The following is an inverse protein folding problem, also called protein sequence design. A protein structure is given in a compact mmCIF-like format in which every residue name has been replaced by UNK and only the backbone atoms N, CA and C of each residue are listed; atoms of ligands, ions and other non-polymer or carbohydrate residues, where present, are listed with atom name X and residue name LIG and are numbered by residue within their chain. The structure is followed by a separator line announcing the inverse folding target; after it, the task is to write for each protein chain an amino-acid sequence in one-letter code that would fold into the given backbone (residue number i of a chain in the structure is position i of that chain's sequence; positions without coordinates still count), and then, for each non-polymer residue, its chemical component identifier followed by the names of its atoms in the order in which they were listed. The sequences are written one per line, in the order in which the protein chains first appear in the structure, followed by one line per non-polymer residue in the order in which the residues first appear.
data_IF_494536569802
#
_entry.id   IF_494536569802
#
_cell.length_a   1.000
_cell.length_b   1.000
_cell.length_c   1.000
_cell.angle_alpha   90.00
_cell.angle_beta   90.00
_cell.angle_gamma   90.00
#
_symmetry.space_group_name_H-M   'P 1'
#
loop_
_entity.id
_entity.type
_entity.pdbx_description
1 polymer ?
#
# COMPACT_ATOMS: atom_id res chain seq x y z
N UNK A 1 9.48 -10.16 -22.29
CA UNK A 1 9.11 -11.15 -21.34
C UNK A 1 8.64 -10.43 -20.43
N UNK A 2 7.51 -9.33 -20.12
CA UNK A 2 7.87 -8.99 -18.17
C UNK A 2 7.26 -9.83 -17.31
N UNK A 3 8.25 -10.16 -16.18
CA UNK A 3 7.98 -10.91 -15.05
C UNK A 3 6.79 -11.08 -13.56
N UNK A 4 5.96 -9.94 -14.36
CA UNK A 4 4.86 -9.84 -13.80
C UNK A 4 3.35 -10.11 -13.57
N UNK A 5 3.26 -11.27 -14.42
CA UNK A 5 2.22 -12.16 -15.21
C UNK A 5 2.00 -13.24 -14.33
N UNK A 6 2.58 -13.62 -13.50
CA UNK A 6 2.26 -14.32 -12.19
C UNK A 6 1.68 -14.39 -11.23
N UNK A 7 1.40 -12.94 -10.54
CA UNK A 7 0.63 -12.65 -9.32
C UNK A 7 -0.79 -12.64 -9.50
N UNK A 8 -1.61 -13.82 -9.60
CA UNK A 8 -2.91 -14.13 -9.29
C UNK A 8 -3.28 -13.79 -7.97
N UNK A 9 -4.26 -12.82 -7.83
CA UNK A 9 -4.36 -11.61 -6.35
C UNK A 9 -5.12 -13.03 -6.01
N UNK A 10 -4.67 -13.30 -4.69
CA UNK A 10 -5.12 -13.99 -3.76
C UNK A 10 -6.75 -13.27 -3.08
N UNK A 11 -7.88 -14.20 -3.03
CA UNK A 11 -9.22 -13.55 -2.84
C UNK A 11 -9.87 -12.39 -1.74
N UNK A 12 -8.57 -11.71 -1.02
CA UNK A 12 -8.86 -10.34 -0.13
C UNK A 12 -7.73 -9.76 0.06
N UNK A 13 -6.84 -9.69 -1.19
CA UNK A 13 -5.58 -8.50 -1.43
C UNK A 13 -6.18 -7.19 -1.99
N UNK A 14 -6.09 -6.02 -1.27
CA UNK A 14 -5.97 -5.11 -1.39
C UNK A 14 -5.24 -4.26 -1.58
N UNK A 15 -4.83 -3.26 -2.50
CA UNK A 15 -3.51 -2.51 -2.66
C UNK A 15 -3.19 -0.95 -2.01
N UNK A 16 -2.34 -0.64 -1.65
CA UNK A 16 -1.73 0.61 -0.68
C UNK A 16 -0.31 1.26 -2.10
N UNK A 17 -0.98 2.62 -2.71
CA UNK A 17 -0.32 2.93 -3.41
C UNK A 17 0.80 3.87 -3.18
N UNK A 18 1.52 4.18 -2.91
CA UNK A 18 2.63 5.28 -2.97
C UNK A 18 3.48 5.54 -4.11
N UNK A 19 3.12 7.16 -3.82
CA UNK A 19 3.83 7.55 -5.61
C UNK A 19 5.26 8.79 -4.61
N UNK A 20 6.01 8.80 -5.27
CA UNK A 20 7.25 9.39 -4.66
C UNK A 20 8.18 10.66 -5.80
N UNK A 21 8.52 12.41 -5.89
CA UNK A 21 9.31 12.33 -6.74
C UNK A 21 10.41 13.52 -5.73
N UNK A 22 11.69 13.53 -5.92
CA UNK A 22 12.81 14.00 -5.45
C UNK A 22 12.59 15.80 -5.40
N UNK A 23 12.26 16.19 -6.47
CA UNK A 23 11.42 17.87 -6.16
C UNK A 23 10.42 18.34 -6.56
N UNK A 24 9.85 19.50 -6.13
CA UNK A 24 8.63 20.16 -6.02
C UNK A 24 8.49 20.22 -7.99
N UNK A 25 9.81 20.58 -8.42
CA UNK A 25 9.81 20.72 -9.65
C UNK A 25 9.80 19.66 -10.55
N UNK A 26 10.03 18.84 -10.11
CA UNK A 26 9.40 17.53 -11.05
C UNK A 26 8.06 16.97 -10.96
N UNK A 27 7.53 17.41 -9.41
CA UNK A 27 6.29 17.54 -9.04
C UNK A 27 5.02 17.77 -10.41
N UNK A 28 5.73 19.08 -10.68
CA UNK A 28 4.61 19.96 -11.20
C UNK A 28 5.27 19.88 -12.90
N UNK A 29 6.63 19.72 -13.49
CA UNK A 29 6.87 20.18 -15.04
C UNK A 29 7.36 18.76 -15.33
N UNK A 30 7.28 17.73 -14.84
CA UNK A 30 7.51 16.62 -15.40
C UNK A 30 6.06 15.00 -15.21
N UNK A 31 5.12 15.93 -14.69
CA UNK A 31 3.83 14.75 -14.84
C UNK A 31 4.29 13.23 -13.86
N UNK A 32 5.59 13.36 -13.00
CA UNK A 32 6.27 12.11 -12.45
C UNK A 32 5.26 11.51 -11.35
N UNK A 33 4.59 12.14 -10.80
CA UNK A 33 3.90 11.99 -9.78
C UNK A 33 2.93 11.13 -10.40
N UNK A 34 2.15 11.91 -11.45
CA UNK A 34 0.47 11.62 -11.63
C UNK A 34 0.97 10.23 -12.86
N UNK A 35 1.94 10.43 -13.38
CA UNK A 35 2.53 8.57 -14.20
C UNK A 35 2.51 8.18 -13.74
N UNK A 36 3.09 8.08 -12.51
CA UNK A 36 3.13 7.02 -11.27
C UNK A 36 2.09 6.55 -10.75
N UNK A 37 1.27 7.33 -11.05
CA UNK A 37 -0.24 6.83 -9.96
C UNK A 37 -1.17 5.99 -10.47
N UNK A 38 -1.20 7.07 -12.06
CA UNK A 38 -1.92 6.29 -12.87
C UNK A 38 -1.13 4.79 -13.40
N UNK A 39 -0.07 4.51 -13.44
CA UNK A 39 0.78 2.94 -14.26
C UNK A 39 0.23 2.10 -12.74
N UNK A 40 -0.10 2.74 -11.70
CA UNK A 40 -0.22 1.76 -10.23
C UNK A 40 -1.58 1.55 -10.32
N UNK A 41 -2.55 2.40 -11.06
CA UNK A 41 -4.27 2.28 -11.04
C UNK A 41 -4.21 1.82 -11.80
N UNK A 42 -4.04 1.70 -13.08
CA UNK A 42 -4.10 0.88 -14.33
C UNK A 42 -3.92 -0.83 -13.93
N UNK A 43 -2.22 -0.95 -13.19
CA UNK A 43 -2.35 -2.16 -12.39
C UNK A 43 -2.86 -2.78 -12.20
N UNK A 44 -3.66 -1.91 -10.62
CA UNK A 44 -4.62 -2.84 -10.13
C UNK A 44 -5.95 -2.98 -11.17
N UNK A 45 -6.58 -2.31 -11.81
CA UNK A 45 -7.90 -2.36 -12.57
C UNK A 45 -7.66 -3.37 -13.31
N UNK A 46 -6.31 -3.44 -14.21
CA UNK A 46 -6.29 -5.01 -15.05
C UNK A 46 -6.21 -6.13 -14.14
N UNK A 47 -5.81 -6.29 -12.86
CA UNK A 47 -5.75 -7.41 -11.90
C UNK A 47 -6.89 -7.42 -10.96
N UNK A 48 -8.25 -6.41 -10.99
CA UNK A 48 -9.35 -6.61 -10.20
C UNK A 48 -8.55 -6.75 -8.45
N UNK A 49 -7.77 -5.54 -8.60
CA UNK A 49 -7.46 -5.47 -7.04
C UNK A 49 -7.79 -4.08 -6.92
N UNK A 50 -8.52 -4.03 -5.82
CA UNK A 50 -9.25 -3.24 -4.84
C UNK A 50 -7.85 -1.75 -4.19
N UNK A 51 -8.17 -1.04 -4.60
CA UNK A 51 -7.03 0.01 -4.01
C UNK A 51 -7.41 0.68 -2.55
N UNK A 52 -7.46 0.48 -1.52
CA UNK A 52 -7.65 1.19 -0.01
C UNK A 52 -6.98 2.45 -0.22
N UNK A 53 -5.90 2.94 -0.79
CA UNK A 53 -5.78 4.08 -0.10
C UNK A 53 -4.29 4.67 -1.36
N UNK A 54 -4.12 5.76 -1.58
CA UNK A 54 -2.98 6.52 -2.75
C UNK A 54 -2.57 7.77 -1.67
N UNK A 55 -0.93 7.52 -1.25
CA UNK A 55 -0.37 8.43 -1.11
C UNK A 55 0.74 8.85 -1.29
N UNK A 56 1.26 10.00 -1.38
CA UNK A 56 1.72 10.82 -2.22
C UNK A 56 3.01 11.65 -1.79
N UNK A 57 4.08 11.68 -1.69
CA UNK A 57 5.12 12.83 -1.14
C UNK A 57 6.24 13.24 -2.54
N UNK A 58 5.64 14.88 -2.34
CA UNK A 58 6.48 15.95 -2.88
C UNK A 58 7.52 16.35 -2.39
N UNK A 59 8.54 16.10 -3.27
CA UNK A 59 9.62 16.30 -2.59
C UNK A 59 10.47 17.71 -2.43
N UNK A 60 9.85 17.99 -1.17
CA UNK A 60 11.17 18.81 -0.56
C UNK A 60 12.33 18.79 -0.51
N UNK A 61 13.21 19.26 -1.15
CA UNK A 61 14.72 18.88 -1.37
C UNK A 61 15.59 18.00 -0.20
N UNK A 62 16.37 17.04 -0.98
CA UNK A 62 16.71 15.79 -0.43
C UNK A 62 17.31 15.91 0.66
N UNK A 63 17.09 17.09 1.89
CA UNK A 63 17.98 17.69 2.64
C UNK A 63 16.64 17.54 4.12
N UNK A 64 15.36 17.30 3.21
CA UNK A 64 14.42 17.12 4.32
C UNK A 64 13.78 16.03 4.70
N UNK A 65 14.29 15.30 5.77
CA UNK A 65 13.51 13.48 5.93
C UNK A 65 12.47 13.19 6.10
N UNK A 66 11.28 14.90 6.26
CA UNK A 66 10.08 14.74 5.99
C UNK A 66 9.12 14.17 5.11
N UNK A 67 8.72 12.68 5.43
CA UNK A 67 8.62 11.79 4.39
C UNK A 67 7.11 11.32 5.49
N UNK A 68 6.42 12.18 5.69
CA UNK A 68 5.00 11.98 5.96
C UNK A 68 4.01 10.66 5.42
N UNK A 69 4.31 11.14 4.23
CA UNK A 69 3.58 9.96 3.54
C UNK A 69 3.91 8.71 3.15
N UNK A 70 5.27 8.09 3.54
CA UNK A 70 5.90 6.77 4.13
C UNK A 70 5.33 6.99 5.36
N UNK A 71 5.76 7.74 6.51
CA UNK A 71 5.51 7.11 7.43
C UNK A 71 3.91 6.59 7.72
N UNK A 72 3.02 7.93 6.71
CA UNK A 72 1.81 6.88 7.06
C UNK A 72 1.23 5.59 6.48
N UNK A 73 2.29 5.34 5.44
CA UNK A 73 2.34 4.06 4.76
C UNK A 73 2.70 2.93 5.81
N UNK A 74 3.77 3.24 6.51
CA UNK A 74 4.28 2.15 7.54
C UNK A 74 3.45 1.59 8.62
N UNK A 75 2.50 3.38 8.80
CA UNK A 75 1.25 2.88 10.11
C UNK A 75 0.22 1.83 9.18
N UNK A 76 -0.08 2.13 8.47
CA UNK A 76 -1.04 1.42 7.56
C UNK A 76 -0.36 -0.22 8.18
N UNK A 77 0.85 0.02 7.60
CA UNK A 77 1.33 -1.71 7.38
C UNK A 77 1.29 -2.01 8.77
N UNK A 78 1.96 -1.80 9.79
CA UNK A 78 2.32 -1.88 11.12
C UNK A 78 0.36 -2.56 11.49
N UNK A 79 -0.43 -1.71 11.51
CA UNK A 79 -2.02 -1.57 11.83
C UNK A 79 -2.64 -2.98 11.27
N UNK A 80 -2.06 -3.15 10.02
CA UNK A 80 -2.64 -4.43 9.44
C UNK A 80 -1.87 -5.45 9.78
N UNK A 81 -0.29 -5.53 10.07
CA UNK A 81 0.16 -6.57 10.44
C UNK A 81 -0.59 -7.28 11.95
N UNK A 82 -0.74 -6.18 12.83
CA UNK A 82 -1.07 -6.13 13.71
C UNK A 82 -2.53 -6.65 14.16
N UNK A 83 -3.65 -6.26 13.36
CA UNK A 83 -4.92 -7.36 13.25
C UNK A 83 -5.34 -8.50 12.64
N UNK A 84 -4.25 -9.14 11.72
CA UNK A 84 -3.45 -10.77 11.15
C UNK A 84 -3.04 -10.92 12.20
N UNK A 85 -2.29 -10.87 13.21
CA UNK A 85 -1.09 -11.50 14.16
C UNK A 85 -2.41 -11.73 15.14
N UNK A 86 -3.23 -10.60 15.73
CA UNK A 86 -4.45 -10.85 16.56
C UNK A 86 -5.46 -11.52 16.18
N UNK A 87 -6.17 -11.78 14.75
CA UNK A 87 -7.08 -12.84 14.51
C UNK A 87 -6.00 -14.12 14.48
N UNK A 88 -5.30 -14.20 13.59
CA UNK A 88 -4.60 -15.29 13.69
C UNK A 88 -4.52 -16.25 14.90
N UNK A 89 -4.53 -15.54 16.28
CA UNK A 89 -4.72 -15.76 17.54
C UNK A 89 -5.66 -16.26 18.17
N UNK A 90 -6.36 -16.13 17.19
CA UNK A 90 -8.18 -16.24 17.66
C UNK A 90 -8.92 -17.55 16.99
N UNK A 91 -8.74 -17.24 15.48
CA UNK A 91 -8.77 -18.62 15.03
C UNK A 91 -7.93 -20.08 15.42
N UNK A 92 -6.77 -19.60 15.84
CA UNK A 92 -6.56 -20.90 17.03
C UNK A 92 -6.40 -21.36 18.86
N UNK A 93 -7.72 -20.75 19.00
CA UNK A 93 -7.96 -20.84 20.36
C UNK A 93 -9.41 -21.90 20.08
N UNK A 94 -9.25 -22.84 20.64
CA UNK A 94 -10.42 -24.27 20.69
C UNK A 94 -11.64 -23.61 21.06
N UNK A 95 -13.07 -23.70 20.38
CA UNK A 95 -14.14 -23.18 21.28
C UNK A 95 -14.02 -23.69 22.66
N UNK A 96 -13.90 -22.44 23.82
CA UNK A 96 -14.67 -22.66 24.70
C UNK A 96 -15.63 -23.65 25.15
N UNK A 97 -15.16 -24.78 25.98
CA UNK A 97 -16.55 -25.40 25.90
C UNK A 97 -17.72 -24.98 26.79
N UNK A 98 -19.02 -24.67 26.19
CA UNK A 98 -19.88 -24.15 27.19
C UNK A 98 -19.85 -25.08 27.88
N UNK A 99 -20.21 -24.52 29.21
CA UNK A 99 -20.15 -24.64 30.30
C UNK A 99 -22.01 -25.18 30.40
N UNK A 100 -22.29 -26.50 30.63
CA UNK A 100 -23.40 -27.03 31.08
C UNK A 100 -24.33 -26.38 31.48
#
# INVERSE_FOLDING_TARGET
MNHFESIKPLNHQAALIYCRVSTMRQATENFGLESQEKMCVERCERNNVPITKIIKDKGVSGGTFDREGLDEVMDILHKQQKFLKKNAKRKNVEPIPKKI
#
